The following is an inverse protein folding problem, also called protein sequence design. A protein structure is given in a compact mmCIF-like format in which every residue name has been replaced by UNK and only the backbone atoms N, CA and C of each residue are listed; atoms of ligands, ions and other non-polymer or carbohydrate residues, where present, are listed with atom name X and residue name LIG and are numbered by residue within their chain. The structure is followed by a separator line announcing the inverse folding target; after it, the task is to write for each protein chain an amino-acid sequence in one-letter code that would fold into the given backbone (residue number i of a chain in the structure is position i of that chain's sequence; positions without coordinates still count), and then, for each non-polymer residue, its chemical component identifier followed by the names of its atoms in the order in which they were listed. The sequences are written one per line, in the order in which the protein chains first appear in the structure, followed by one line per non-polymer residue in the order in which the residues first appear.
data_IF_923840864355
#
_entry.id   IF_923840864355
#
_cell.length_a   1.000
_cell.length_b   1.000
_cell.length_c   1.000
_cell.angle_alpha   90.00
_cell.angle_beta   90.00
_cell.angle_gamma   90.00
#
_symmetry.space_group_name_H-M   'P 1'
#
loop_
_entity.id
_entity.type
_entity.pdbx_description
1 polymer ?
#
# COMPACT_ATOMS: atom_id res chain seq x y z
N UNK A 1 38.77 -3.86 25.05
CA UNK A 1 38.21 -4.52 23.46
C UNK A 1 36.31 -4.60 23.64
N UNK A 2 36.34 -3.83 22.74
CA UNK A 2 34.78 -3.28 22.91
C UNK A 2 34.79 -3.52 21.21
N UNK A 3 34.25 -4.95 21.11
CA UNK A 3 33.59 -4.81 19.52
C UNK A 3 32.54 -4.20 18.67
N UNK A 4 33.16 -3.54 18.13
CA UNK A 4 32.36 -2.32 17.55
C UNK A 4 31.14 -2.84 16.52
N UNK A 5 29.95 -3.00 16.05
CA UNK A 5 29.25 -3.89 15.36
C UNK A 5 29.18 -3.37 14.01
N UNK A 6 29.60 -4.07 13.33
CA UNK A 6 29.67 -4.07 11.54
C UNK A 6 28.70 -3.50 10.98
N UNK A 7 28.27 -2.06 11.10
CA UNK A 7 27.65 -1.56 10.08
C UNK A 7 26.95 -2.24 8.91
N UNK A 8 26.07 -3.00 8.88
CA UNK A 8 25.33 -4.26 7.48
C UNK A 8 25.48 -2.63 6.48
N UNK A 9 26.10 -3.48 5.09
CA UNK A 9 26.38 -2.59 3.94
C UNK A 9 24.86 -2.25 3.72
N UNK A 10 24.32 -0.81 3.59
CA UNK A 10 22.87 -0.35 2.84
C UNK A 10 22.84 -1.34 1.80
N UNK A 11 21.51 -1.88 1.75
CA UNK A 11 20.90 -2.70 0.91
C UNK A 11 20.20 -1.77 -0.25
N UNK A 12 21.59 -2.44 -1.62
CA UNK A 12 21.40 -2.02 -2.90
C UNK A 12 19.32 -2.58 -3.19
N UNK A 13 18.72 -1.63 -3.65
CA UNK A 13 17.71 -2.46 -4.14
C UNK A 13 17.85 -3.09 -5.49
N UNK A 14 17.46 -4.40 -5.72
CA UNK A 14 17.07 -5.20 -6.86
C UNK A 14 16.96 -4.87 -8.00
N UNK A 15 16.23 -3.14 -8.05
CA UNK A 15 15.72 -1.98 -9.09
C UNK A 15 17.16 -1.33 -9.62
N UNK A 16 17.83 -1.22 -8.44
CA UNK A 16 19.15 -0.29 -8.79
C UNK A 16 20.07 -1.11 -8.88
N UNK A 17 20.47 -2.31 -8.87
CA UNK A 17 21.65 -2.62 -9.26
C UNK A 17 21.99 -3.36 -10.79
N UNK A 18 22.53 -1.77 -11.31
CA UNK A 18 23.13 -2.02 -12.53
C UNK A 18 24.01 -3.03 -13.10
N UNK A 19 23.82 -3.79 -13.93
CA UNK A 19 24.85 -4.83 -14.31
C UNK A 19 25.21 -6.20 -13.35
N UNK A 20 24.75 -6.43 -12.37
CA UNK A 20 24.31 -8.00 -12.27
C UNK A 20 24.31 -8.56 -12.81
N UNK A 21 24.59 -9.56 -13.51
CA UNK A 21 23.79 -10.75 -14.48
C UNK A 21 22.98 -11.39 -13.54
N UNK A 22 21.58 -11.08 -14.43
CA UNK A 22 20.36 -11.94 -13.97
C UNK A 22 20.71 -12.94 -13.91
N UNK A 23 20.10 -13.51 -12.28
CA UNK A 23 20.53 -14.28 -11.62
C UNK A 23 20.70 -16.04 -13.38
N UNK A 24 21.46 -16.32 -13.07
CA UNK A 24 22.12 -16.84 -14.79
C UNK A 24 21.22 -16.92 -15.51
N UNK A 25 20.75 -16.04 -16.61
CA UNK A 25 19.97 -16.46 -17.68
C UNK A 25 20.82 -17.71 -18.65
N UNK A 26 20.55 -19.07 -18.03
CA UNK A 26 20.59 -20.01 -18.90
C UNK A 26 18.87 -20.84 -19.42
N UNK A 27 18.34 -20.23 -19.44
CA UNK A 27 17.17 -20.39 -20.16
C UNK A 27 17.38 -20.45 -21.66
N UNK A 28 17.57 -21.81 -22.24
CA UNK A 28 17.65 -22.06 -23.37
C UNK A 28 16.50 -21.99 -23.52
N UNK A 29 15.31 -21.42 -23.96
CA UNK A 29 14.25 -20.69 -24.44
C UNK A 29 13.79 -21.28 -25.74
N UNK A 30 14.02 -22.31 -25.71
CA UNK A 30 13.83 -23.94 -27.10
C UNK A 30 13.22 -25.11 -27.21
N UNK A 31 13.28 -25.11 -25.69
CA UNK A 31 12.38 -26.78 -25.60
C UNK A 31 11.62 -26.76 -24.59
N UNK A 32 10.88 -25.83 -23.81
CA UNK A 32 10.30 -25.31 -22.00
C UNK A 32 8.97 -24.98 -22.81
N UNK A 33 8.52 -24.94 -23.44
CA UNK A 33 6.68 -25.01 -24.07
C UNK A 33 6.89 -26.63 -23.65
N UNK A 34 5.38 -26.71 -22.99
CA UNK A 34 4.26 -27.98 -22.01
C UNK A 34 4.81 -28.64 -21.18
N UNK A 35 4.99 -27.79 -19.88
CA UNK A 35 4.91 -28.86 -18.74
C UNK A 35 4.15 -27.89 -17.68
N UNK A 36 3.05 -27.85 -17.35
CA UNK A 36 2.04 -27.64 -16.77
C UNK A 36 2.82 -28.15 -15.43
N UNK A 37 3.66 -27.16 -14.79
CA UNK A 37 4.33 -27.87 -13.18
C UNK A 37 5.64 -27.04 -13.05
N UNK A 38 6.31 -26.74 -13.97
CA UNK A 38 7.74 -25.94 -13.84
C UNK A 38 7.93 -24.84 -13.05
N UNK A 39 8.50 -24.69 -12.16
CA UNK A 39 8.35 -23.32 -11.79
C UNK A 39 9.30 -22.16 -12.25
N UNK A 40 8.99 -20.50 -12.25
CA UNK A 40 9.13 -20.05 -12.89
C UNK A 40 9.04 -18.37 -11.76
N UNK A 41 10.09 -17.68 -12.23
CA UNK A 41 9.68 -16.32 -11.10
C UNK A 41 8.26 -15.35 -11.00
N UNK A 42 7.56 -15.62 -12.10
CA UNK A 42 5.90 -15.42 -12.00
C UNK A 42 4.87 -16.48 -11.08
N UNK A 43 5.10 -17.31 -10.94
CA UNK A 43 4.79 -18.11 -10.04
C UNK A 43 5.62 -18.41 -8.70
N UNK A 44 6.53 -18.07 -8.51
CA UNK A 44 7.49 -18.07 -6.74
C UNK A 44 6.77 -16.36 -6.29
N UNK A 45 6.15 -15.95 -7.34
CA UNK A 45 5.37 -13.88 -7.09
C UNK A 45 4.50 -14.14 -6.45
N UNK A 46 3.55 -14.78 -7.07
CA UNK A 46 2.20 -15.68 -7.16
C UNK A 46 2.18 -15.87 -5.94
N UNK A 47 2.60 -17.21 -5.72
CA UNK A 47 2.88 -17.89 -4.88
C UNK A 47 3.15 -17.12 -3.31
N UNK A 48 4.22 -16.52 -3.10
CA UNK A 48 4.48 -15.25 -2.21
C UNK A 48 3.45 -14.49 -1.81
N UNK A 49 2.45 -14.16 -3.06
CA UNK A 49 1.33 -12.70 -2.65
C UNK A 49 0.13 -13.81 -1.73
N UNK A 50 -0.15 -14.56 -2.18
CA UNK A 50 -0.76 -15.40 -1.72
C UNK A 50 -0.55 -16.16 0.09
N UNK A 51 0.86 -16.03 -0.10
CA UNK A 51 0.78 -16.34 1.31
C UNK A 51 1.25 -15.63 2.30
N UNK A 52 1.65 -14.22 1.73
CA UNK A 52 1.56 -13.20 2.51
C UNK A 52 0.29 -12.87 3.15
N UNK A 53 -0.82 -12.45 1.99
CA UNK A 53 -2.36 -12.42 2.03
C UNK A 53 -2.99 -13.22 3.31
N UNK A 54 -2.63 -14.31 2.87
CA UNK A 54 -3.51 -15.32 3.98
C UNK A 54 -2.63 -15.53 5.44
N UNK A 55 -1.41 -15.70 5.59
CA UNK A 55 -0.46 -15.88 6.71
C UNK A 55 0.12 -14.23 7.18
N UNK A 56 0.34 -13.48 6.47
CA UNK A 56 1.02 -11.97 6.70
C UNK A 56 2.17 -12.48 7.11
N UNK A 57 3.24 -10.81 7.09
CA UNK A 57 4.37 -10.74 6.76
C UNK A 57 5.54 -11.99 8.32
N UNK A 58 4.35 -11.58 9.00
CA UNK A 58 5.63 -12.34 10.29
C UNK A 58 5.59 -14.38 10.20
N UNK A 59 4.37 -14.54 9.45
CA UNK A 59 4.78 -15.86 9.60
C UNK A 59 5.75 -16.18 7.64
N UNK A 60 5.99 -15.25 6.93
CA UNK A 60 6.61 -15.61 6.13
C UNK A 60 8.12 -15.71 5.88
N UNK A 61 7.77 -16.84 5.04
CA UNK A 61 9.92 -17.48 4.92
C UNK A 61 10.21 -17.88 3.77
N UNK A 62 10.94 -17.82 3.30
CA UNK A 62 11.73 -18.83 2.20
C UNK A 62 11.16 -19.82 1.98
N UNK A 63 11.38 -20.70 3.29
CA UNK A 63 11.02 -22.43 3.45
C UNK A 63 9.49 -22.79 3.58
N UNK A 64 8.91 -21.98 3.74
CA UNK A 64 7.28 -22.24 3.96
C UNK A 64 7.15 -21.67 2.51
N UNK A 65 7.12 -20.67 1.88
CA UNK A 65 6.87 -20.46 0.25
C UNK A 65 7.47 -21.76 -0.83
N UNK A 66 8.46 -21.76 -0.07
CA UNK A 66 9.13 -23.57 -1.20
C UNK A 66 8.25 -24.44 -0.75
N UNK A 67 8.17 -24.83 0.06
CA UNK A 67 6.92 -26.34 1.23
C UNK A 67 5.74 -25.78 0.16
N UNK A 68 5.12 -24.33 0.33
CA UNK A 68 3.70 -24.36 -0.73
C UNK A 68 4.03 -24.35 -2.30
N UNK A 69 5.25 -23.98 -2.54
CA UNK A 69 5.22 -24.57 -3.99
C UNK A 69 5.78 -25.82 -4.24
N UNK A 70 5.85 -26.78 -3.30
CA UNK A 70 6.74 -28.63 -3.32
C UNK A 70 7.98 -28.66 -3.95
N UNK A 71 8.74 -27.29 -3.91
CA UNK A 71 9.99 -27.44 -4.10
C UNK A 71 10.90 -27.57 -2.93
N UNK A 72 12.31 -27.46 -3.63
CA UNK A 72 13.21 -26.46 -2.39
C UNK A 72 13.52 -25.37 -1.92
N UNK A 73 13.94 -24.97 -1.27
CA UNK A 73 14.35 -23.49 -1.11
C UNK A 73 15.46 -23.05 -1.80
N UNK A 74 16.59 -24.19 -1.77
CA UNK A 74 17.49 -24.04 -3.21
C UNK A 74 16.91 -24.03 -4.60
N UNK A 75 15.81 -24.35 -5.16
CA UNK A 75 15.22 -24.08 -6.26
C UNK A 75 14.43 -22.46 -6.17
N UNK A 76 14.18 -22.40 -5.10
CA UNK A 76 13.35 -21.06 -5.14
C UNK A 76 14.73 -19.84 -5.65
N UNK A 77 15.88 -19.86 -4.46
CA UNK A 77 16.79 -19.10 -4.76
C UNK A 77 17.57 -19.20 -5.76
N UNK A 78 17.55 -20.05 -7.17
CA UNK A 78 17.92 -19.42 -8.49
C UNK A 78 17.15 -18.08 -9.33
N UNK A 79 15.99 -17.80 -8.85
CA UNK A 79 15.21 -16.83 -9.61
C UNK A 79 15.40 -15.80 -8.38
N UNK A 80 15.88 -15.94 -7.03
CA UNK A 80 15.72 -14.73 -6.61
C UNK A 80 16.81 -14.84 -5.49
N UNK A 81 17.66 -13.48 -5.81
CA UNK A 81 19.01 -13.91 -4.48
C UNK A 81 18.92 -14.07 -3.18
N UNK A 82 17.30 -13.46 -2.31
CA UNK A 82 17.44 -13.62 -1.02
C UNK A 82 15.79 -13.21 -0.85
N UNK A 83 15.22 -12.98 0.27
CA UNK A 83 13.89 -12.75 0.60
C UNK A 83 13.83 -11.58 0.37
N UNK A 84 14.70 -10.12 0.93
CA UNK A 84 14.25 -9.05 0.58
C UNK A 84 14.14 -8.45 -0.86
N UNK A 85 14.81 -9.04 -1.67
CA UNK A 85 14.88 -8.97 -3.35
C UNK A 85 13.65 -9.86 -4.04
N UNK A 86 12.66 -10.89 -2.99
CA UNK A 86 11.50 -11.22 -3.40
C UNK A 86 10.00 -10.17 -2.59
N UNK A 87 10.54 -9.50 -2.17
CA UNK A 87 9.80 -9.01 -1.16
C UNK A 87 9.67 -7.79 -1.98
N UNK A 88 10.38 -6.87 -2.48
CA UNK A 88 11.07 -6.31 -3.39
C UNK A 88 10.02 -6.38 -4.86
N UNK A 89 9.84 -7.58 -5.63
CA UNK A 89 9.41 -8.01 -7.00
C UNK A 89 8.26 -8.00 -6.17
N UNK A 90 7.16 -8.52 -5.07
CA UNK A 90 5.96 -8.39 -4.72
C UNK A 90 5.28 -7.51 -4.93
N UNK A 91 5.66 -6.48 -4.15
CA UNK A 91 5.63 -5.36 -4.00
C UNK A 91 5.66 -4.54 -5.23
N UNK A 92 6.52 -4.46 -6.12
CA UNK A 92 6.34 -3.79 -7.30
C UNK A 92 4.93 -4.97 -8.08
N UNK A 93 4.49 -6.29 -7.90
CA UNK A 93 3.90 -6.95 -8.52
C UNK A 93 2.28 -6.70 -7.93
N UNK A 94 2.20 -6.51 -7.18
CA UNK A 94 0.57 -5.50 -6.29
C UNK A 94 0.56 -4.17 -6.97
N UNK A 95 1.59 -3.69 -6.87
CA UNK A 95 1.45 -2.40 -7.86
C UNK A 95 0.86 -2.24 -8.77
N UNK A 96 0.67 -3.23 -9.74
CA UNK A 96 0.68 -3.63 -11.11
C UNK A 96 -0.88 -4.03 -10.97
N UNK A 97 -1.55 -4.10 -10.28
CA UNK A 97 -3.12 -4.15 -9.69
C UNK A 97 -3.84 -2.77 -9.99
N UNK A 98 -3.49 -1.67 -9.86
CA UNK A 98 -3.87 0.09 -9.70
C UNK A 98 -3.69 -0.31 -11.25
N UNK A 99 -5.99 0.46 -11.11
CA UNK A 99 -6.09 0.69 -12.50
C UNK A 99 -5.64 2.60 -12.75
N UNK A 100 -4.61 3.06 -13.64
CA UNK A 100 -4.05 4.15 -13.59
C UNK A 100 -5.00 4.77 -14.74
N UNK A 101 -5.51 6.23 -14.40
CA UNK A 101 -6.07 7.03 -14.98
C UNK A 101 -5.39 7.45 -16.51
N UNK A 102 -5.44 7.83 -17.21
CA UNK A 102 -5.09 8.35 -18.62
C UNK A 102 -4.25 9.94 -18.16
N UNK A 103 -3.29 10.17 -17.58
CA UNK A 103 -2.63 11.04 -17.60
C UNK A 103 -3.09 12.59 -18.23
N UNK A 104 -3.04 12.50 -19.67
CA UNK A 104 -3.04 13.25 -20.40
C UNK A 104 -4.52 13.32 -21.47
N UNK A 105 -5.39 12.62 -20.94
CA UNK A 105 -6.64 12.84 -21.20
C UNK A 105 -7.31 14.41 -21.03
N UNK A 106 -7.43 14.74 -22.06
CA UNK A 106 -7.94 17.09 -22.43
C UNK A 106 -8.82 16.93 -21.30
N UNK A 107 -10.28 16.23 -21.70
CA UNK A 107 -11.23 16.64 -20.97
C UNK A 107 -11.76 16.10 -19.66
N UNK A 108 -10.57 15.54 -18.91
CA UNK A 108 -10.49 14.85 -17.59
C UNK A 108 -10.18 15.96 -16.36
N UNK A 109 -11.11 15.96 -15.49
CA UNK A 109 -10.69 17.29 -14.33
C UNK A 109 -9.52 16.04 -13.35
N UNK A 110 -8.22 16.94 -12.89
CA UNK A 110 -7.54 16.55 -12.33
C UNK A 110 -7.69 15.78 -10.93
N UNK A 111 -8.73 16.39 -10.11
CA UNK A 111 -9.63 15.70 -9.13
C UNK A 111 -9.83 14.65 -9.03
N UNK A 112 -10.75 14.21 -10.04
CA UNK A 112 -10.78 13.04 -10.49
C UNK A 112 -9.89 11.84 -10.17
N UNK A 113 -9.20 12.33 -11.48
CA UNK A 113 -8.27 11.35 -11.53
C UNK A 113 -7.06 11.02 -10.16
N UNK A 114 -6.85 12.46 -9.29
CA UNK A 114 -6.35 12.11 -8.08
C UNK A 114 -7.26 11.23 -6.93
N UNK A 115 -8.50 11.65 -7.37
CA UNK A 115 -9.60 10.79 -6.41
C UNK A 115 -9.00 8.96 -6.71
N UNK A 116 -9.90 8.74 -8.07
CA UNK A 116 -9.40 7.71 -8.27
C UNK A 116 -7.91 6.76 -7.89
N UNK A 117 -6.75 7.52 -8.28
CA UNK A 117 -5.79 6.96 -7.95
C UNK A 117 -5.21 6.81 -6.54
N UNK A 118 -5.55 7.56 -5.37
CA UNK A 118 -6.41 7.64 -4.15
C UNK A 118 -6.91 6.06 -4.01
N UNK A 119 -8.05 6.06 -4.25
CA UNK A 119 -8.55 5.08 -4.06
C UNK A 119 -7.85 3.90 -4.63
N UNK A 120 -7.46 3.35 -5.72
CA UNK A 120 -6.40 1.91 -6.22
C UNK A 120 -5.86 2.39 -5.29
N UNK A 121 -4.77 3.24 -4.97
CA UNK A 121 -3.83 3.06 -3.82
C UNK A 121 -4.10 2.58 -2.26
N UNK A 122 -5.27 2.85 -1.87
CA UNK A 122 -6.15 2.59 -0.49
C UNK A 122 -6.40 0.90 -0.74
N UNK A 123 -6.84 0.83 -2.19
CA UNK A 123 -7.76 -0.68 -2.29
C UNK A 123 -6.65 -1.64 -2.29
N UNK A 124 -5.94 -1.26 -2.49
CA UNK A 124 -3.88 -2.37 -2.69
C UNK A 124 -3.71 -2.48 -1.35
N UNK A 125 -3.65 -1.33 -0.50
CA UNK A 125 -3.22 -1.52 1.10
C UNK A 125 -3.82 -2.44 1.61
N UNK A 126 -5.98 -2.02 1.35
CA UNK A 126 -6.45 -2.41 2.20
C UNK A 126 -6.17 -4.52 1.89
N UNK A 127 -6.45 -4.61 0.62
CA UNK A 127 -6.13 -6.28 -0.02
C UNK A 127 -5.33 -6.73 -0.02
N UNK A 128 -3.87 -5.66 0.41
CA UNK A 128 -2.76 -6.87 0.77
C UNK A 128 -1.86 -6.00 1.95
N UNK A 129 -2.49 -6.55 3.48
CA UNK A 129 -2.23 -5.34 4.57
C UNK A 129 -0.65 -5.55 4.49
N UNK A 130 0.09 -6.38 4.16
CA UNK A 130 1.17 -6.60 4.92
C UNK A 130 2.52 -5.49 4.22
N UNK A 131 1.77 -5.22 2.62
CA UNK A 131 1.85 -3.93 1.97
C UNK A 131 2.34 -2.51 3.01
N UNK A 132 1.92 -2.03 3.78
CA UNK A 132 1.83 -0.74 4.48
C UNK A 132 3.01 -1.22 5.76
N UNK A 133 3.19 -2.48 6.06
CA UNK A 133 4.78 -2.65 7.25
C UNK A 133 5.76 -2.50 5.97
N UNK A 134 5.84 -2.50 4.42
CA UNK A 134 7.08 -2.79 4.00
C UNK A 134 7.72 -1.15 3.07
N UNK A 135 6.14 -0.70 2.81
CA UNK A 135 6.22 1.31 2.08
C UNK A 135 7.46 1.74 2.72
N UNK A 136 7.96 1.69 4.08
CA UNK A 136 8.66 2.61 4.63
C UNK A 136 9.91 1.44 4.79
N UNK A 137 9.95 0.49 4.41
CA UNK A 137 11.62 -0.66 4.57
C UNK A 137 12.01 -0.94 3.36
N UNK A 138 11.69 -0.30 1.90
CA UNK A 138 12.17 -0.22 0.83
C UNK A 138 11.88 0.44 -0.10
N UNK A 139 12.94 0.48 -1.29
CA UNK A 139 12.78 1.68 -2.53
C UNK A 139 11.77 1.24 -3.21
N UNK A 140 10.13 1.63 -3.13
CA UNK A 140 9.39 1.38 -3.89
C UNK A 140 9.17 2.03 -5.34
N UNK A 141 11.00 1.87 -6.86
CA UNK A 141 11.25 2.13 -7.59
C UNK A 141 10.95 0.82 -8.76
N UNK A 142 10.60 -0.16 -8.18
CA UNK A 142 9.99 -0.99 -9.35
C UNK A 142 9.13 -0.60 -10.76
N UNK A 143 9.17 -0.92 -12.01
CA UNK A 143 8.54 -0.44 -12.71
C UNK A 143 7.42 -0.08 -12.59
N UNK A 144 6.16 -0.98 -12.31
CA UNK A 144 4.59 -0.91 -11.93
C UNK A 144 4.36 -0.02 -11.21
N UNK A 145 5.34 0.33 -9.89
CA UNK A 145 5.50 1.60 -9.08
C UNK A 145 5.38 3.12 -9.45
N UNK A 146 6.73 2.88 -10.45
CA UNK A 146 6.97 3.81 -11.11
C UNK A 146 6.09 4.62 -11.99
N UNK A 147 5.40 3.76 -12.73
CA UNK A 147 4.21 3.96 -13.44
C UNK A 147 2.80 4.49 -12.46
N UNK A 148 2.87 4.11 -11.66
CA UNK A 148 1.61 4.40 -10.66
C UNK A 148 2.29 6.34 -10.09
N UNK A 149 3.83 6.39 -9.74
CA UNK A 149 4.45 7.58 -9.18
C UNK A 149 3.92 8.59 -10.40
N UNK A 150 4.79 8.44 -12.04
CA UNK A 150 4.68 8.98 -12.80
C UNK A 150 3.56 9.26 -13.55
N UNK A 151 1.88 8.66 -13.54
CA UNK A 151 0.66 9.06 -13.58
C UNK A 151 0.58 9.95 -12.38
N UNK A 152 0.27 10.30 -11.27
CA UNK A 152 0.40 10.62 -10.17
C UNK A 152 1.00 12.05 -10.27
N UNK A 153 2.07 12.16 -10.52
CA UNK A 153 3.10 13.44 -10.97
C UNK A 153 2.27 13.70 -12.15
N UNK A 154 2.08 12.95 -13.19
CA UNK A 154 1.32 14.51 -14.29
C UNK A 154 0.26 14.77 -14.38
N UNK A 155 -0.83 14.26 -13.34
CA UNK A 155 -2.22 14.50 -13.38
C UNK A 155 -1.81 15.63 -12.39
N UNK A 156 -1.02 15.75 -11.42
CA UNK A 156 -0.72 17.16 -10.28
C UNK A 156 -0.67 18.52 -11.52
N UNK A 157 1.09 17.53 -12.32
CA UNK A 157 0.90 18.41 -12.85
C UNK A 157 0.31 19.27 -13.98
N UNK A 158 -0.42 18.98 -14.68
CA UNK A 158 -1.72 19.35 -15.41
C UNK A 158 -2.73 19.78 -14.87
N UNK A 159 -3.02 20.30 -13.53
CA UNK A 159 -3.56 20.68 -12.03
C UNK A 159 -3.66 22.23 -12.77
N UNK A 160 -2.09 22.82 -13.13
CA UNK A 160 -1.41 23.84 -13.11
C UNK A 160 -0.59 24.34 -11.85
N UNK A 161 -0.37 23.36 -11.00
CA UNK A 161 0.53 23.30 -9.47
C UNK A 161 1.74 23.71 -9.96
N UNK A 162 2.14 24.68 -8.99
CA UNK A 162 3.87 24.70 -9.29
C UNK A 162 4.50 23.84 -8.62
N UNK A 163 5.94 23.58 -9.37
CA UNK A 163 6.60 22.68 -9.19
C UNK A 163 7.51 22.42 -8.04
N UNK A 164 7.55 23.72 -7.66
CA UNK A 164 8.28 23.21 -5.96
C UNK A 164 7.21 22.74 -4.65
N UNK A 165 5.79 23.12 -4.96
CA UNK A 165 4.98 22.44 -3.94
C UNK A 165 4.42 20.73 -4.76
N UNK A 166 4.59 20.54 -5.82
CA UNK A 166 4.34 19.52 -6.35
C UNK A 166 4.51 18.33 -5.23
N UNK A 167 5.99 18.11 -4.76
CA UNK A 167 6.41 16.99 -3.50
C UNK A 167 5.59 16.89 -2.80
N UNK A 168 5.19 18.47 -2.34
CA UNK A 168 4.61 18.23 -0.61
C UNK A 168 3.08 18.06 -0.53
N UNK A 169 2.49 17.96 -1.68
CA UNK A 169 1.27 17.90 -2.01
C UNK A 169 1.10 16.30 -2.59
N UNK A 170 2.21 15.99 -3.18
CA UNK A 170 1.74 14.43 -3.61
C UNK A 170 1.95 14.19 -1.82
N UNK A 171 2.82 14.30 -1.24
CA UNK A 171 3.38 13.75 0.27
C UNK A 171 2.14 13.93 0.92
N UNK A 172 1.34 15.08 1.44
CA UNK A 172 0.58 14.41 1.79
C UNK A 172 -0.76 14.28 1.22
N UNK A 173 -1.30 14.05 0.07
CA UNK A 173 -1.87 13.03 -0.32
C UNK A 173 -1.56 11.59 -0.20
N UNK A 174 -0.30 11.31 -0.23
CA UNK A 174 -0.20 9.72 -0.35
C UNK A 174 0.06 9.81 0.92
N UNK A 175 0.11 10.43 2.58
CA UNK A 175 0.95 10.22 4.09
C UNK A 175 -0.89 10.24 4.28
N UNK A 176 -2.22 10.71 4.02
CA UNK A 176 -3.35 10.55 4.29
C UNK A 176 -3.75 9.13 3.83
N UNK A 177 -3.88 8.75 2.47
CA UNK A 177 -3.74 7.39 2.26
C UNK A 177 -3.09 6.45 2.68
N UNK A 178 -2.06 6.08 3.37
CA UNK A 178 -1.29 5.76 4.06
C UNK A 178 -1.52 5.63 5.20
N UNK A 179 -1.87 6.66 6.18
CA UNK A 179 -2.41 6.52 7.68
C UNK A 179 -3.85 6.12 7.96
N UNK A 180 -4.95 6.25 6.71
CA UNK A 180 -5.92 5.60 6.37
C UNK A 180 -5.90 4.42 6.55
N UNK A 181 -5.63 3.84 6.09
CA UNK A 181 -5.35 2.58 5.19
C UNK A 181 -4.30 1.57 6.19
N UNK A 182 -3.33 2.13 6.75
CA UNK A 182 -2.76 1.48 7.76
C UNK A 182 -3.73 1.54 9.22
N UNK A 183 -4.40 1.80 9.79
CA UNK A 183 -5.86 2.24 10.86
C UNK A 183 -6.15 0.90 10.31
N UNK A 184 -6.70 1.30 9.43
CA UNK A 184 -8.39 0.53 8.57
C UNK A 184 -7.44 -1.31 9.30
N UNK A 185 -6.38 -1.43 7.96
CA UNK A 185 -6.07 -2.49 7.98
C UNK A 185 -4.99 -3.14 9.69
N UNK A 186 -4.89 -2.34 10.08
CA UNK A 186 -4.28 -2.71 11.40
C UNK A 186 -5.20 -3.07 12.46
N UNK A 187 -6.61 -2.68 12.29
CA UNK A 187 -7.95 -2.95 13.14
C UNK A 187 -8.54 -4.09 12.64
N UNK A 188 -8.41 -4.51 11.47
CA UNK A 188 -8.82 -5.77 10.65
C UNK A 188 -7.98 -6.98 11.29
N UNK A 189 -6.32 -6.64 11.48
CA UNK A 189 -5.72 -7.47 11.76
C UNK A 189 -6.37 -8.17 13.30
N UNK A 190 -6.07 -6.31 13.86
CA UNK A 190 -6.07 -6.69 15.23
C UNK A 190 -8.11 -8.03 15.64
N UNK A 191 -9.25 -7.51 15.26
CA UNK A 191 -10.52 -7.96 15.13
C UNK A 191 -9.93 -9.62 14.50
N UNK A 192 -9.64 -9.90 13.41
CA UNK A 192 -9.33 -11.53 12.78
C UNK A 192 -8.18 -12.63 13.61
N UNK A 193 -7.33 -12.01 14.54
CA UNK A 193 -5.96 -12.21 15.25
C UNK A 193 -7.09 -12.58 16.61
N UNK A 194 -8.37 -11.48 17.03
CA UNK A 194 -8.92 -12.43 18.49
C UNK A 194 -10.24 -12.61 17.93
N UNK A 195 -10.46 -13.28 16.92
CA UNK A 195 -11.64 -13.92 16.42
C UNK A 195 -13.32 -12.68 16.78
N UNK A 196 -12.96 -11.86 16.44
CA UNK A 196 -13.95 -10.76 17.23
C UNK A 196 -14.52 -10.02 14.96
N UNK A 197 -16.00 -10.06 15.43
CA UNK A 197 -16.34 -9.60 14.37
C UNK A 197 -16.27 -8.02 14.62
N UNK A 198 -15.76 -7.15 13.49
CA UNK A 198 -15.40 -5.61 13.37
C UNK A 198 -16.76 -5.03 13.60
N UNK A 199 -17.70 -5.15 13.31
CA UNK A 199 -19.19 -4.31 13.44
C UNK A 199 -19.29 -4.25 14.80
N UNK A 200 -19.43 -6.28 14.94
CA UNK A 200 -20.05 -6.41 16.62
C UNK A 200 -18.93 -5.52 17.61
N UNK A 201 -17.76 -5.81 17.47
CA UNK A 201 -16.93 -5.34 18.34
C UNK A 201 -16.80 -3.30 19.06
N UNK A 202 -16.82 -2.80 17.35
CA UNK A 202 -17.16 -1.23 17.65
C UNK A 202 -18.60 -0.93 18.19
N UNK A 203 -19.37 -2.05 17.98
CA UNK A 203 -20.70 -1.51 18.77
C UNK A 203 -20.51 -1.81 19.86
N UNK A 204 -19.52 -2.66 20.90
CA UNK A 204 -19.69 -3.09 21.90
C UNK A 204 -19.18 -1.93 23.01
N UNK A 205 -17.72 -1.78 22.18
CA UNK A 205 -17.12 -0.28 22.62
C UNK A 205 -17.68 0.83 22.86
N UNK A 206 -18.61 1.28 21.81
CA UNK A 206 -19.64 2.54 21.62
C UNK A 206 -20.56 2.39 22.85
N UNK A 207 -21.22 1.05 22.85
CA UNK A 207 -22.06 1.16 24.22
C UNK A 207 -21.55 0.89 25.62
N UNK A 208 -20.42 0.48 25.42
CA UNK A 208 -19.73 0.64 27.01
C UNK A 208 -19.28 2.22 26.94
N UNK A 209 -19.15 2.89 26.09
CA UNK A 209 -18.84 4.46 26.78
C UNK A 209 -19.95 5.05 26.85
N UNK A 210 -20.74 4.80 26.26
CA UNK A 210 -22.27 5.42 26.57
C UNK A 210 -22.94 5.15 27.75
N UNK A 211 -22.50 4.07 28.24
CA UNK A 211 -23.55 3.44 29.42
C UNK A 211 -22.49 3.93 30.92
N UNK A 212 -21.10 4.57 30.25
CA UNK A 212 -20.70 5.19 31.39
C UNK A 212 -20.89 6.39 31.77
N UNK A 213 -21.35 6.89 32.77
CA UNK A 213 -22.18 8.55 32.98
C UNK A 213 -20.81 9.54 33.49
N UNK A 214 -19.68 8.84 33.98
CA UNK A 214 -19.10 10.20 34.46
C UNK A 214 -18.07 9.97 33.07
N UNK A 215 -18.17 9.74 31.92
CA UNK A 215 -17.28 9.11 30.43
C UNK A 215 -18.39 10.07 29.38
N UNK A 216 -19.87 9.87 29.30
CA UNK A 216 -20.67 10.85 28.61
C UNK A 216 -20.70 12.22 28.96
N UNK A 217 -20.71 12.12 30.40
CA UNK A 217 -21.15 14.05 30.58
C UNK A 217 -19.56 13.99 30.51
N UNK A 218 -18.39 13.78 30.55
CA UNK A 218 -16.92 14.80 30.29
C UNK A 218 -16.91 14.65 28.88
N UNK A 219 -17.17 13.63 27.82
CA UNK A 219 -17.15 13.85 26.54
C UNK A 219 -18.00 13.55 25.67
N UNK A 220 -18.96 14.61 25.92
CA UNK A 220 -20.31 14.68 25.26
C UNK A 220 -20.23 14.83 23.52
N UNK A 221 -19.29 15.39 22.88
CA UNK A 221 -19.18 15.20 21.92
C UNK A 221 -19.05 13.98 20.97
N UNK A 222 -17.69 13.46 21.47
CA UNK A 222 -17.28 12.24 21.54
C UNK A 222 -18.25 10.91 21.32
N UNK A 223 -19.42 11.04 22.42
CA UNK A 223 -20.29 10.55 22.35
C UNK A 223 -21.48 10.60 21.82
N UNK A 224 -21.85 12.04 21.06
CA UNK A 224 -22.82 11.78 20.02
C UNK A 224 -22.06 11.52 18.88
N UNK A 225 -21.10 11.78 18.72
CA UNK A 225 -20.45 10.83 17.48
C UNK A 225 -20.14 9.29 17.43
N UNK A 226 -20.01 8.74 18.30
CA UNK A 226 -19.69 7.36 18.67
C UNK A 226 -21.43 7.08 18.27
N UNK A 227 -22.52 7.56 18.70
CA UNK A 227 -23.65 7.27 18.82
C UNK A 227 -24.45 7.24 17.12
N UNK A 228 -23.89 7.87 16.64
CA UNK A 228 -23.90 7.97 15.09
C UNK A 228 -23.52 6.96 14.27
N UNK A 229 -22.23 6.83 14.85
CA UNK A 229 -21.35 5.55 14.17
C UNK A 229 -21.86 4.45 14.28
N UNK A 230 -22.27 3.98 15.61
CA UNK A 230 -23.00 2.57 15.76
C UNK A 230 -24.09 2.54 14.82
N UNK A 231 -24.83 2.99 14.39
CA UNK A 231 -26.21 2.48 13.34
C UNK A 231 -25.64 2.46 12.13
N UNK A 232 -24.54 2.56 11.54
CA UNK A 232 -23.70 2.59 10.46
C UNK A 232 -23.01 1.26 10.28
N UNK A 233 -22.91 0.55 8.77
CA UNK A 233 -22.37 -0.21 8.28
C UNK A 233 -20.56 -0.22 8.50
N UNK A 234 -19.73 -0.62 8.89
CA UNK A 234 -18.56 -0.47 9.32
C UNK A 234 -17.43 0.21 7.80
N UNK A 235 -18.20 -0.63 7.01
CA UNK A 235 -17.98 -0.76 5.70
C UNK A 235 -18.12 0.75 5.08
N UNK A 236 -19.34 1.26 4.83
CA UNK A 236 -19.82 2.67 4.70
C UNK A 236 -19.25 3.75 5.67
N UNK A 237 -18.97 3.86 6.70
CA UNK A 237 -18.26 4.39 7.44
C UNK A 237 -16.73 4.76 7.12
N UNK A 238 -15.93 3.72 6.85
CA UNK A 238 -14.56 3.46 6.14
C UNK A 238 -14.59 4.42 4.79
N UNK A 239 -15.58 4.21 3.43
CA UNK A 239 -15.67 4.54 2.56
C UNK A 239 -15.89 6.17 2.70
N UNK A 240 -16.84 6.70 3.76
CA UNK A 240 -17.39 7.62 3.62
C UNK A 240 -15.92 8.60 4.10
N UNK A 241 -15.60 8.09 5.56
CA UNK A 241 -14.68 9.23 5.85
C UNK A 241 -13.54 9.07 4.86
N UNK A 242 -13.38 8.03 4.66
CA UNK A 242 -11.85 8.59 3.37
C UNK A 242 -11.99 9.26 2.13
N UNK A 243 -13.11 9.10 1.81
CA UNK A 243 -13.79 10.01 0.92
C UNK A 243 -13.87 11.22 1.73
N UNK A 244 -14.21 11.69 2.23
CA UNK A 244 -14.06 13.31 2.95
C UNK A 244 -13.05 13.60 3.60
N UNK A 245 -12.15 13.13 3.63
CA UNK A 245 -10.30 13.43 4.25
C UNK A 245 -10.28 13.61 2.97
N UNK A 246 -10.05 12.47 1.73
CA UNK A 246 -9.46 12.74 0.31
C UNK A 246 -10.08 14.27 -0.30
N UNK A 247 -11.27 14.49 -0.06
CA UNK A 247 -11.63 15.91 -0.50
C UNK A 247 -10.95 17.23 0.26
N UNK A 248 -11.24 16.88 1.69
CA UNK A 248 -10.57 17.70 2.12
C UNK A 248 -8.92 18.21 1.70
N UNK A 249 -8.41 17.32 1.55
CA UNK A 249 -6.36 16.87 1.05
C UNK A 249 -6.60 17.75 -0.43
N UNK A 250 -7.57 17.12 -1.51
CA UNK A 250 -7.69 17.69 -2.50
C UNK A 250 -7.74 19.16 -2.63
N UNK A 251 -9.00 19.45 -2.43
CA UNK A 251 -9.55 20.87 -1.94
C UNK A 251 -8.08 21.94 -1.13
N UNK A 252 -7.91 21.09 -0.12
CA UNK A 252 -6.44 22.14 0.15
C UNK A 252 -5.13 22.44 -1.00
N UNK A 253 -4.88 21.12 -1.52
CA UNK A 253 -4.15 21.40 -2.85
C UNK A 253 -4.47 22.43 -3.78
N UNK A 254 -6.24 22.49 -4.08
CA UNK A 254 -6.35 23.39 -5.04
C UNK A 254 -5.98 24.43 -4.47
N UNK A 255 -6.88 24.98 -3.53
CA UNK A 255 -6.45 26.19 -2.56
C UNK A 255 -4.77 26.55 -2.71
N UNK A 256 -4.05 25.91 -2.33
CA UNK A 256 -2.08 26.24 -2.24
C UNK A 256 -2.26 26.75 -3.88
N UNK A 257 -2.49 25.76 -4.86
CA UNK A 257 -2.25 26.38 -6.76
C UNK A 257 -2.33 27.24 -6.81
N UNK A 258 -4.05 27.55 -6.29
CA UNK A 258 -5.21 29.28 -6.52
C UNK A 258 -4.38 30.23 -6.28
N UNK A 259 -3.60 30.24 -4.81
CA UNK A 259 -3.39 31.17 -4.02
C UNK A 259 -2.19 31.52 -4.95
N UNK A 260 -0.55 31.32 -5.40
CA UNK A 260 0.13 31.69 -6.00
C UNK A 260 -0.17 32.29 -7.66
N UNK A 261 -1.52 32.09 -7.84
CA UNK A 261 -1.66 32.82 -8.97
C UNK A 261 -2.29 33.96 -9.07
N UNK A 262 -2.25 34.23 -7.28
CA UNK A 262 -2.99 35.77 -7.18
C UNK A 262 -2.00 36.77 -6.60
N UNK A 263 -1.25 36.00 -6.18
CA UNK A 263 0.15 36.51 -5.76
C UNK A 263 1.45 36.91 -6.77
N UNK A 264 1.31 36.25 -8.32
CA UNK A 264 1.73 36.18 -9.20
C UNK A 264 0.68 37.43 -10.28
N UNK A 265 0.02 38.03 -9.87
CA UNK A 265 -0.75 38.59 -11.15
C UNK A 265 -1.25 40.03 -11.06
#
# INVERSE_FOLDING_TARGET
MAGGNRAGNPRTSIWLAEGKPAPRRRASADRSREQPGSLDRERIIAAAIRLLDAEGLTKFSMRRLAAELGVTAMSVYWYVDNKDDLLELVLDEVSGEMALPDPDAEDADWRDQLRQLAHEYRGMLVRHPWVARLVGQYLNIGPRSMRFSDATLRVLRRSGAEPSRISGSLGALFQFVYGFATVQTLYEERCRDAGLDQQEYLKEVSDSLTESPDFAERYSESMAMAQRLREEPLEDLWERDFTVGLDTVIAGIEVMRDRLRDEEA
#
